data_IF_021986175604
#
_entry.id   IF_021986175604
#
_cell.length_a   1.000
_cell.length_b   1.000
_cell.length_c   1.000
_cell.angle_alpha   90.00
_cell.angle_beta   90.00
_cell.angle_gamma   90.00
#
_symmetry.space_group_name_H-M   'P 1'
#
loop_
_entity.id
_entity.type
_entity.pdbx_description
1 polymer ?
#
# COMPACT_ATOMS: atom_id res chain seq x y z
N UNK A 1 23.27 0.60 7.71
CA UNK A 1 21.43 1.10 7.99
C UNK A 1 21.19 0.49 6.96
N UNK A 2 20.03 0.04 6.83
CA UNK A 2 19.31 -0.16 5.49
C UNK A 2 18.52 0.74 5.46
N UNK A 3 18.00 0.56 3.83
CA UNK A 3 16.96 2.34 3.34
C UNK A 3 16.26 1.58 3.24
N UNK A 4 14.76 1.89 3.65
CA UNK A 4 13.67 1.51 3.05
C UNK A 4 12.84 3.04 2.23
N UNK A 5 12.75 2.21 0.95
CA UNK A 5 11.84 3.53 0.25
C UNK A 5 10.20 3.13 0.03
N UNK A 6 9.55 4.68 -0.15
CA UNK A 6 8.10 4.31 0.50
C UNK A 6 7.66 5.42 -0.50
N UNK A 7 6.20 5.91 -1.28
CA UNK A 7 5.77 6.71 -1.84
C UNK A 7 5.29 7.66 -0.60
N UNK A 8 5.31 9.13 -0.47
CA UNK A 8 4.69 9.94 0.17
C UNK A 8 5.65 10.59 0.57
N UNK A 9 5.69 10.98 1.99
CA UNK A 9 6.09 12.27 2.64
C UNK A 9 6.50 12.00 3.87
N UNK A 10 7.58 11.96 4.67
CA UNK A 10 8.38 11.61 5.97
C UNK A 10 6.63 11.55 6.71
N UNK A 11 6.23 10.93 7.40
CA UNK A 11 5.33 10.68 8.58
C UNK A 11 3.86 9.73 7.59
N UNK A 12 4.14 9.65 6.45
CA UNK A 12 2.76 9.48 5.66
C UNK A 12 3.14 7.67 6.40
N UNK A 13 1.56 7.27 5.81
CA UNK A 13 1.39 5.64 6.29
C UNK A 13 1.94 4.59 5.92
N UNK A 14 2.67 4.83 4.55
CA UNK A 14 3.80 3.94 4.49
C UNK A 14 5.22 4.21 4.64
N UNK A 15 5.53 5.08 5.68
CA UNK A 15 6.78 5.30 6.28
C UNK A 15 6.26 4.62 7.66
N UNK A 16 5.37 4.55 8.41
CA UNK A 16 4.55 4.09 9.50
C UNK A 16 5.04 2.33 9.48
N UNK A 17 4.84 2.26 8.32
CA UNK A 17 4.60 0.64 7.88
C UNK A 17 6.28 0.40 7.55
N UNK A 18 7.01 1.61 7.06
CA UNK A 18 8.67 0.95 6.50
C UNK A 18 8.87 0.99 7.73
N UNK A 19 8.73 1.51 9.00
CA UNK A 19 9.51 1.74 10.37
C UNK A 19 8.92 0.11 11.27
N UNK A 20 8.01 -0.33 11.13
CA UNK A 20 7.24 -1.31 11.40
C UNK A 20 7.94 -2.60 11.53
N UNK A 21 8.38 -2.82 9.58
CA UNK A 21 8.55 -4.18 9.21
C UNK A 21 10.46 -4.24 9.07
N UNK A 22 10.91 -3.14 9.44
CA UNK A 22 12.49 -2.81 9.32
C UNK A 22 12.60 -1.96 10.11
N UNK A 23 12.56 -2.26 11.79
CA UNK A 23 12.92 -1.46 12.41
C UNK A 23 14.50 -0.85 12.48
N UNK A 24 14.59 0.78 12.97
CA UNK A 24 16.18 1.00 12.61
C UNK A 24 16.57 1.60 11.04
N UNK A 25 15.65 1.15 10.46
CA UNK A 25 15.93 1.28 8.89
C UNK A 25 15.77 3.25 8.52
N UNK A 26 16.46 3.84 7.78
CA UNK A 26 16.57 5.08 6.90
C UNK A 26 15.28 5.11 6.64
N UNK A 27 14.18 5.25 6.25
CA UNK A 27 12.93 5.72 5.50
C UNK A 27 13.42 6.78 4.59
N UNK A 28 12.52 6.49 3.10
CA UNK A 28 13.10 7.75 2.35
C UNK A 28 11.86 7.44 1.40
N UNK A 29 11.21 8.61 1.64
CA UNK A 29 9.59 8.94 0.84
C UNK A 29 10.00 9.29 -0.60
N UNK A 30 9.15 8.43 -1.47
CA UNK A 30 8.98 9.24 -3.33
C UNK A 30 8.13 9.75 -3.52
N UNK A 31 8.08 10.33 -4.88
CA UNK A 31 6.98 10.87 -5.13
C UNK A 31 5.86 10.32 -5.56
N UNK A 32 5.95 9.14 -5.98
CA UNK A 32 4.88 7.80 -6.16
C UNK A 32 5.41 6.34 -6.03
N UNK A 33 4.61 5.36 -6.19
CA UNK A 33 5.22 4.40 -6.04
C UNK A 33 6.01 3.50 -7.23
N UNK A 34 6.32 3.99 -8.37
CA UNK A 34 6.92 3.83 -9.64
C UNK A 34 8.24 4.60 -9.15
N UNK A 35 8.16 5.07 -8.88
CA UNK A 35 9.46 5.87 -8.29
C UNK A 35 10.14 4.97 -7.26
N UNK A 36 9.43 4.76 -6.26
CA UNK A 36 9.85 4.00 -4.74
C UNK A 36 10.49 2.33 -5.33
N UNK A 37 9.72 2.20 -6.34
CA UNK A 37 10.01 0.58 -6.72
C UNK A 37 11.34 0.52 -7.60
N UNK A 38 11.32 1.98 -8.20
CA UNK A 38 12.35 1.88 -9.26
C UNK A 38 13.99 2.44 -8.57
N UNK A 39 13.86 2.96 -7.33
CA UNK A 39 14.70 3.16 -6.33
C UNK A 39 15.21 1.85 -6.21
N UNK A 40 14.52 1.26 -5.30
CA UNK A 40 14.84 -0.24 -5.11
C UNK A 40 15.55 -1.24 -6.21
N UNK A 41 14.84 -1.17 -7.24
CA UNK A 41 15.66 -1.99 -9.00
C UNK A 41 17.10 -1.30 -8.77
N UNK A 42 17.04 -0.42 -8.81
CA UNK A 42 18.33 0.76 -9.05
C UNK A 42 19.26 0.61 -8.16
N UNK A 43 18.97 -0.52 -6.85
CA UNK A 43 19.80 -0.87 -5.82
C UNK A 43 20.08 0.93 -4.80
N UNK A 44 19.45 1.96 -5.27
CA UNK A 44 19.57 3.23 -4.40
C UNK A 44 19.27 2.85 -2.84
N UNK A 45 18.08 1.76 -2.69
CA UNK A 45 17.12 1.49 -1.15
C UNK A 45 17.20 -0.14 -1.37
N UNK A 46 17.62 -0.48 0.13
CA UNK A 46 17.52 -2.25 0.35
C UNK A 46 15.43 -2.35 0.43
N UNK A 47 15.11 -1.56 0.63
CA UNK A 47 13.70 -2.46 0.63
C UNK A 47 12.84 -1.27 -0.13
N UNK A 48 11.52 -1.99 -0.62
CA UNK A 48 10.53 -1.29 -0.93
C UNK A 48 9.35 -1.03 0.36
N UNK A 49 8.97 -0.26 0.56
CA UNK A 49 7.12 -0.44 0.97
C UNK A 49 5.96 -0.01 0.32
N UNK A 50 5.45 -0.86 0.20
CA UNK A 50 4.48 -0.49 -1.25
C UNK A 50 2.70 -1.21 0.17
N UNK A 51 1.54 0.01 -0.46
CA UNK A 51 0.31 -0.13 0.32
C UNK A 51 -0.12 -1.77 -0.91
N UNK A 52 -0.77 -2.43 -0.32
CA UNK A 52 -1.53 -3.64 -1.62
C UNK A 52 -2.91 -3.34 -1.49
N UNK A 53 -3.72 -2.98 -0.31
CA UNK A 53 -4.80 -3.61 0.01
C UNK A 53 -5.27 -2.27 1.39
N UNK A 54 -6.73 -2.06 1.05
CA UNK A 54 -7.04 -0.88 2.53
C UNK A 54 -8.74 -1.45 2.51
N UNK A 55 -8.99 -1.82 3.51
CA UNK A 55 -9.94 -2.71 4.26
C UNK A 55 -11.40 -1.74 3.45
N UNK A 56 -11.52 -0.65 3.44
CA UNK A 56 -12.07 -0.16 2.95
C UNK A 56 -11.96 0.94 1.41
N UNK A 57 -11.37 1.17 1.10
CA UNK A 57 -11.11 1.67 -0.35
C UNK A 57 -10.69 0.44 -1.38
N UNK A 58 -10.51 -0.85 -0.61
CA UNK A 58 -10.05 -1.73 -1.18
C UNK A 58 -8.61 -1.82 -1.91
N UNK A 59 -8.76 -2.94 -3.06
CA UNK A 59 -6.77 -3.23 -3.42
C UNK A 59 -6.08 -1.85 -3.89
N UNK A 60 -4.92 -1.76 -4.22
CA UNK A 60 -4.34 -0.96 -4.90
C UNK A 60 -3.48 -1.74 -5.91
N UNK A 61 -3.71 -1.59 -7.06
CA UNK A 61 -3.78 -2.58 -8.62
C UNK A 61 -2.30 -2.23 -8.89
N UNK A 62 -2.03 -0.90 -8.82
CA UNK A 62 -0.55 -0.71 -9.49
C UNK A 62 0.91 -1.15 -9.07
N UNK A 63 0.49 -1.21 -6.95
CA UNK A 63 1.34 -1.73 -6.72
C UNK A 63 1.91 -3.40 -7.06
N UNK A 64 1.00 -4.05 -7.57
CA UNK A 64 0.81 -5.77 -8.11
C UNK A 64 1.42 -5.60 -9.96
N UNK A 65 1.61 -4.35 -10.30
CA UNK A 65 1.50 -4.40 -11.43
C UNK A 65 3.12 -4.14 -11.65
N UNK A 66 3.54 -3.43 -11.21
CA UNK A 66 5.21 -2.88 -10.42
C UNK A 66 5.76 -4.32 -10.24
N UNK A 67 5.75 -5.04 -9.63
CA UNK A 67 6.28 -6.44 -8.68
C UNK A 67 6.09 -7.44 -10.20
N UNK A 68 5.19 -7.19 -11.16
CA UNK A 68 5.16 -8.02 -12.82
C UNK A 68 6.21 -7.09 -13.50
N UNK A 69 6.34 -5.64 -13.29
CA UNK A 69 7.15 -4.95 -14.07
C UNK A 69 8.42 -5.35 -13.70
N UNK A 70 9.01 -5.27 -13.03
CA UNK A 70 9.63 -5.16 -12.16
C UNK A 70 10.72 -6.92 -11.81
N UNK A 71 11.30 -7.65 -12.90
CA UNK A 71 11.35 -9.00 -12.22
C UNK A 71 12.23 -9.42 -11.32
N UNK A 72 13.08 -8.23 -10.73
CA UNK A 72 14.29 -8.47 -9.82
C UNK A 72 13.50 -8.37 -8.37
N UNK A 73 12.34 -8.00 -8.21
CA UNK A 73 11.53 -7.24 -6.75
C UNK A 73 11.27 -8.46 -6.33
N UNK A 74 11.14 -8.91 -5.07
CA UNK A 74 9.76 -9.97 -4.32
C UNK A 74 9.39 -9.36 -3.38
N UNK A 75 8.18 -9.97 -3.20
CA UNK A 75 7.50 -9.65 -1.58
C UNK A 75 8.24 -10.52 -0.86
N UNK A 76 8.91 -10.27 0.41
CA UNK A 76 9.65 -10.87 1.51
C UNK A 76 9.01 -10.80 2.83
N UNK A 77 7.68 -9.96 3.15
CA UNK A 77 6.80 -10.37 4.02
C UNK A 77 6.11 -8.95 4.09
N UNK A 78 5.11 -9.07 5.26
CA UNK A 78 3.89 -8.21 5.08
C UNK A 78 3.42 -6.96 6.30
N UNK A 79 2.90 -6.55 6.37
CA UNK A 79 2.22 -6.14 7.76
C UNK A 79 1.02 -5.48 7.37
N UNK A 80 -0.25 -5.41 8.60
CA UNK A 80 -2.00 -4.91 8.52
C UNK A 80 -1.24 -3.56 9.37
N UNK A 81 -1.80 -2.39 9.34
CA UNK A 81 -1.60 -1.36 10.11
C UNK A 81 -3.01 -0.69 10.08
N UNK A 82 -3.60 -0.38 11.51
CA UNK A 82 -4.74 0.16 11.56
C UNK A 82 -3.97 1.79 10.69
N UNK A 83 -5.30 1.90 10.34
CA UNK A 83 -5.52 3.50 10.03
C UNK A 83 -5.98 4.91 11.05
N UNK A 84 -5.44 4.92 11.61
CA UNK A 84 -5.91 5.91 12.42
C UNK A 84 -5.57 7.75 12.15
N UNK A 85 -6.95 7.91 11.60
CA UNK A 85 -6.60 9.93 11.16
C UNK A 85 -6.78 10.64 12.44
N UNK A 86 -5.84 11.15 12.51
CA UNK A 86 -6.04 12.76 13.45
C UNK A 86 -6.13 13.81 12.58
N UNK A 87 -6.66 15.30 13.07
CA UNK A 87 -6.44 16.53 12.77
C UNK A 87 -5.70 17.24 13.74
N UNK A 88 -5.00 17.39 12.60
CA UNK A 88 -3.32 18.17 13.17
C UNK A 88 -3.41 19.90 12.17
N UNK A 89 -3.08 20.39 13.73
CA UNK A 89 -3.02 21.88 13.58
C UNK A 89 -1.52 22.61 13.55
N UNK A 90 -1.51 23.89 13.04
CA UNK A 90 -0.47 24.34 13.84
C UNK A 90 -0.47 24.62 15.81
N UNK A 91 0.70 25.29 15.80
CA UNK A 91 0.66 25.53 17.35
C UNK A 91 -0.31 26.71 17.78
N UNK A 92 -1.18 26.37 18.89
CA UNK A 92 -1.69 27.41 19.27
C UNK A 92 -3.33 27.16 18.48
N UNK A 93 -3.61 26.49 17.66
CA UNK A 93 -4.90 25.67 16.63
C UNK A 93 -5.46 25.04 17.72
N UNK A 94 -7.10 25.11 17.26
CA UNK A 94 -8.12 24.13 18.17
C UNK A 94 -8.81 24.02 17.27
N UNK A 95 -9.84 23.19 17.50
CA UNK A 95 -10.88 22.78 16.68
C UNK A 95 -11.79 23.63 16.49
N UNK A 96 -12.55 24.50 17.42
CA UNK A 96 -13.08 25.84 17.18
C UNK A 96 -12.45 26.67 16.40
N UNK A 97 -11.43 27.42 16.29
CA UNK A 97 -10.89 27.99 15.21
C UNK A 97 -10.61 27.32 13.64
N UNK A 98 -10.46 26.02 13.76
CA UNK A 98 -10.44 25.28 12.34
C UNK A 98 -11.39 26.21 11.25
N UNK A 99 -11.25 25.92 9.91
CA UNK A 99 -12.20 26.40 9.12
C UNK A 99 -12.16 25.44 7.54
N UNK A 100 -10.83 25.31 7.68
CA UNK A 100 -10.78 24.50 6.24
C UNK A 100 -9.62 23.10 7.11
N UNK A 101 -10.17 21.83 6.19
CA UNK A 101 -9.32 20.59 6.59
C UNK A 101 -8.66 20.15 4.84
N UNK A 102 -7.31 19.97 4.98
CA UNK A 102 -6.54 18.84 3.87
C UNK A 102 -6.17 17.55 3.67
N UNK A 103 -6.05 17.12 3.24
CA UNK A 103 -5.50 15.49 3.30
C UNK A 103 -5.77 15.12 1.75
N UNK A 104 -5.24 14.26 1.61
CA UNK A 104 -5.60 13.17 0.34
C UNK A 104 -6.61 13.00 0.11
N UNK A 105 -7.57 12.67 -1.03
CA UNK A 105 -9.06 12.38 -0.95
C UNK A 105 -9.24 11.43 -0.01
N UNK A 106 -8.55 10.19 0.07
CA UNK A 106 -9.02 8.92 0.25
C UNK A 106 -9.40 9.14 1.88
N UNK A 107 -8.63 9.78 2.20
CA UNK A 107 -8.69 10.20 3.74
C UNK A 107 -9.69 11.58 4.33
N UNK A 108 -10.08 12.36 3.13
CA UNK A 108 -11.08 13.01 3.45
C UNK A 108 -12.48 12.38 3.26
N UNK A 109 -12.55 11.31 2.73
CA UNK A 109 -13.54 10.72 2.43
C UNK A 109 -13.78 9.77 3.52
N UNK A 110 -12.83 9.51 4.52
CA UNK A 110 -12.83 8.25 5.13
C UNK A 110 -13.17 9.58 7.09
N UNK A 111 -13.28 10.98 6.71
CA UNK A 111 -13.10 11.78 7.31
C UNK A 111 -14.73 12.83 7.77
N UNK A 112 -15.40 12.26 6.46
CA UNK A 112 -16.76 12.97 6.02
C UNK A 112 -17.80 13.45 7.10
N UNK A 113 -18.36 12.58 8.17
CA UNK A 113 -18.78 12.70 8.90
C UNK A 113 -18.56 13.80 10.15
N UNK A 114 -17.27 13.94 10.72
CA UNK A 114 -16.33 14.82 11.30
C UNK A 114 -16.38 15.63 10.42
N UNK A 115 -16.46 16.01 9.32
CA UNK A 115 -15.93 17.38 8.53
C UNK A 115 -17.05 18.01 8.65
N UNK A 116 -18.12 17.15 8.36
CA UNK A 116 -19.54 17.75 7.72
C UNK A 116 -20.53 18.17 9.38
N UNK A 117 -19.95 17.71 10.38
CA UNK A 117 -20.47 18.20 11.84
C UNK A 117 -19.54 19.19 12.41
N UNK A 118 -18.65 19.65 11.77
CA UNK A 118 -17.94 21.08 11.60
C UNK A 118 -18.29 22.06 11.03
N UNK A 119 -18.39 21.68 9.71
CA UNK A 119 -18.97 22.63 8.55
C UNK A 119 -17.59 23.50 7.95
N UNK A 120 -17.05 22.34 8.11
CA UNK A 120 -15.00 22.61 7.11
C UNK A 120 -15.36 22.51 6.04
N UNK A 121 -14.61 23.66 5.22
CA UNK A 121 -14.34 23.16 4.17
C UNK A 121 -13.26 21.89 3.36
N UNK A 122 -13.43 21.63 2.58
CA UNK A 122 -12.31 20.44 2.42
C UNK A 122 -11.37 20.68 1.17
N UNK A 123 -10.01 20.71 1.21
CA UNK A 123 -9.35 20.93 -0.15
C UNK A 123 -8.39 19.79 -0.21
N UNK A 124 -8.60 19.02 -1.10
CA UNK A 124 -7.52 18.00 -1.52
C UNK A 124 -6.07 18.50 -1.93
N UNK A 125 -5.09 17.26 -1.11
CA UNK A 125 -4.02 17.47 -1.71
C UNK A 125 -3.05 15.95 -1.87
N UNK A 126 -1.90 15.90 -2.07
CA UNK A 126 -1.39 14.69 -3.19
C UNK A 126 -1.10 13.58 -1.73
N UNK A 127 -0.62 13.38 -0.67
CA UNK A 127 -0.90 12.91 0.48
C UNK A 127 -0.68 13.66 1.46
N UNK A 128 -1.06 12.62 3.25
CA UNK A 128 -1.23 12.80 4.14
C UNK A 128 -0.59 13.87 5.02
N UNK A 129 0.62 13.26 4.98
CA UNK A 129 1.68 14.00 5.70
C UNK A 129 2.64 14.94 4.77
N UNK A 130 2.37 14.98 3.99
CA UNK A 130 2.13 16.44 2.42
C UNK A 130 1.79 17.26 3.15
N UNK A 131 0.34 17.45 3.32
CA UNK A 131 -0.60 18.39 3.95
C UNK A 131 -0.20 18.86 5.54
N UNK A 132 0.34 18.05 6.40
CA UNK A 132 0.95 18.25 7.08
C UNK A 132 1.96 19.14 6.97
N UNK A 133 2.74 18.84 6.90
CA UNK A 133 3.93 19.58 6.49
C UNK A 133 3.75 21.08 5.77
N UNK A 134 2.57 21.19 4.74
CA UNK A 134 2.58 22.44 3.83
C UNK A 134 2.12 23.28 5.16
N UNK A 135 0.80 22.56 5.99
CA UNK A 135 0.34 23.86 7.36
C UNK A 135 0.91 23.68 7.86
N UNK A 136 1.97 23.28 8.93
CA UNK A 136 2.74 23.79 9.99
C UNK A 136 3.94 24.68 8.95
N UNK A 137 4.72 24.70 8.18
CA UNK A 137 5.55 25.13 7.42
C UNK A 137 4.99 26.56 6.91
N UNK A 138 3.63 26.65 6.71
CA UNK A 138 3.14 28.03 6.25
C UNK A 138 2.35 28.72 7.76
N UNK A 139 2.16 27.70 8.42
CA UNK A 139 1.84 28.55 10.02
C UNK A 139 0.53 29.06 9.63
N UNK A 140 -0.50 28.43 9.16
CA UNK A 140 -2.02 28.39 9.00
C UNK A 140 -2.54 28.28 10.54
N UNK A 141 -3.17 29.07 10.66
CA UNK A 141 -3.86 29.36 12.30
C UNK A 141 -5.43 28.84 11.59
N UNK A 142 -5.97 28.57 11.03
CA UNK A 142 -7.41 28.25 10.96
C UNK A 142 -7.60 27.19 9.42
N UNK A 143 -6.19 26.73 9.62
CA UNK A 143 -6.35 25.16 8.35
C UNK A 143 -5.59 23.75 9.64
N UNK A 144 -6.69 22.77 9.19
CA UNK A 144 -5.77 21.62 9.66
C UNK A 144 -5.61 20.37 8.70
N UNK A 145 -4.67 19.31 8.64
CA UNK A 145 -4.57 18.70 8.03
C UNK A 145 -4.92 17.09 8.68
N UNK A 146 -5.70 16.05 7.96
CA UNK A 146 -5.91 15.02 8.10
C UNK A 146 -4.54 14.49 7.61
N UNK A 147 -4.10 13.76 8.61
CA UNK A 147 -2.88 12.37 8.45
C UNK A 147 -2.28 11.54 9.61
N UNK A 148 -1.60 11.03 9.46
CA UNK A 148 -1.13 9.98 10.77
C UNK A 148 -0.22 10.74 11.83
N UNK A 149 -0.45 10.33 13.25
CA UNK A 149 0.00 11.13 14.36
C UNK A 149 1.92 11.34 14.00
N UNK A 150 2.31 9.96 13.56
CA UNK A 150 3.96 10.52 12.66
C UNK A 150 4.11 11.68 12.30
N UNK A 151 3.43 12.00 10.85
CA UNK A 151 2.98 13.27 10.59
C UNK A 151 3.20 14.40 11.88
N UNK A 152 2.50 14.47 12.59
CA UNK A 152 2.58 15.62 13.41
C UNK A 152 3.39 15.90 14.39
N UNK A 153 4.09 14.52 14.78
CA UNK A 153 5.87 14.38 15.75
C UNK A 153 6.48 14.50 14.46
N UNK A 154 6.55 14.17 13.62
CA UNK A 154 7.84 14.57 12.83
C UNK A 154 8.02 16.24 12.39
N UNK A 155 6.79 16.58 11.84
CA UNK A 155 6.84 18.00 11.00
C UNK A 155 5.91 19.27 11.98
N UNK A 156 6.21 19.02 13.88
CA UNK A 156 6.14 19.73 14.22
C UNK A 156 4.56 20.21 14.70
N UNK A 157 3.59 19.27 14.26
CA UNK A 157 2.24 20.05 13.83
C UNK A 157 1.73 19.51 15.30
N UNK A 158 0.57 19.91 15.75
CA UNK A 158 -0.38 20.04 16.73
C UNK A 158 -1.52 18.71 16.80
N UNK A 159 -1.98 17.79 17.68
CA UNK A 159 -2.76 16.87 17.41
C UNK A 159 -4.04 17.81 18.24
N UNK A 160 -5.03 18.38 17.10
CA UNK A 160 -6.17 18.31 17.83
C UNK A 160 -6.90 17.38 18.29
N UNK A 161 -7.64 16.13 17.48
CA UNK A 161 -8.13 15.43 17.85
C UNK A 161 -7.83 13.82 17.02
N UNK A 162 -7.79 12.85 17.87
CA UNK A 162 -7.51 11.35 17.14
C UNK A 162 -8.52 10.84 16.73
N UNK A 163 -8.63 9.76 16.07
CA UNK A 163 -9.86 8.63 15.70
C UNK A 163 -10.59 9.19 14.99
N UNK A 164 -10.55 10.21 13.97
CA UNK A 164 -11.46 10.78 13.61
C UNK A 164 -11.97 9.94 12.24
N UNK A 165 -11.47 9.39 11.52
CA UNK A 165 -12.29 8.40 11.02
C UNK A 165 -13.60 8.10 11.17
N UNK A 166 -14.65 7.89 10.08
CA UNK A 166 -15.67 7.58 10.07
C UNK A 166 -16.01 6.16 10.07
N UNK A 167 -14.93 4.85 9.93
CA UNK A 167 -15.13 3.65 10.44
C UNK A 167 -14.10 2.96 11.16
N UNK A 168 -14.29 2.75 12.33
CA UNK A 168 -12.98 2.30 13.21
C UNK A 168 -12.45 0.96 12.85
N UNK A 169 -12.66 -0.04 12.13
CA UNK A 169 -12.43 -1.14 11.35
C UNK A 169 -11.73 -1.08 10.21
N UNK A 170 -10.90 0.47 10.11
CA UNK A 170 -9.70 0.80 9.01
C UNK A 170 -8.52 0.60 9.56
N UNK A 171 -8.02 -0.53 8.23
CA UNK A 171 -7.05 -0.87 7.93
C UNK A 171 -6.12 -1.14 6.40
N UNK A 172 -5.15 -0.97 6.75
CA UNK A 172 -4.40 -1.23 5.19
C UNK A 172 -2.93 -2.07 5.46
N UNK A 173 -2.94 -2.88 4.33
CA UNK A 173 -2.07 -4.16 4.12
C UNK A 173 -0.95 -3.73 3.30
N UNK A 174 0.75 -3.72 4.07
CA UNK A 174 1.36 -3.24 3.38
C UNK A 174 2.53 -4.61 3.08
N UNK A 175 3.27 -4.30 1.75
CA UNK A 175 4.12 -5.44 1.40
C UNK A 175 5.75 -4.87 1.30
N UNK A 176 6.39 -5.75 2.31
CA UNK A 176 7.95 -5.28 2.21
C UNK A 176 8.44 -5.72 0.81
N UNK A 177 9.23 -5.15 -0.18
CA UNK A 177 9.53 -5.82 -1.07
C UNK A 177 11.04 -5.53 -1.11
N UNK A 178 11.64 -6.27 -1.67
CA UNK A 178 13.55 -6.45 -1.82
C UNK A 178 13.94 -6.91 -3.06
N UNK A 179 14.64 -6.36 -3.52
CA UNK A 179 15.58 -7.25 -5.08
C UNK A 179 16.32 -8.56 -4.44
N UNK A 180 15.98 -9.47 -5.02
CA UNK A 180 16.27 -11.02 -4.64
C UNK A 180 15.71 -11.74 -5.55
N UNK A 181 16.86 -12.76 -5.88
CA UNK A 181 16.21 -13.64 -6.74
C UNK A 181 14.95 -15.22 -6.40
N UNK A 182 15.58 -14.68 -4.87
CA UNK A 182 14.83 -15.99 -3.89
C UNK A 182 13.15 -15.75 -3.91
N UNK A 183 12.52 -16.87 -3.56
CA UNK A 183 11.26 -16.49 -3.85
C UNK A 183 10.86 -16.37 -1.80
N UNK A 184 11.75 -16.78 -0.81
CA UNK A 184 11.44 -16.75 0.76
C UNK A 184 10.89 -17.67 0.64
N UNK A 185 10.73 -18.36 1.89
CA UNK A 185 10.12 -19.66 2.78
C UNK A 185 8.86 -19.48 3.35
N UNK A 186 8.26 -18.29 2.98
CA UNK A 186 6.70 -18.36 3.87
C UNK A 186 5.61 -19.25 3.51
N UNK A 187 4.40 -19.57 4.39
CA UNK A 187 3.47 -20.45 3.80
C UNK A 187 2.34 -19.39 3.12
N UNK A 188 2.54 -18.49 2.80
CA UNK A 188 2.20 -17.46 1.77
C UNK A 188 2.71 -17.00 0.26
N UNK A 189 1.96 -16.98 -1.16
CA UNK A 189 2.93 -16.39 -1.98
C UNK A 189 1.67 -15.74 -3.23
N UNK A 190 2.56 -14.49 -3.89
CA UNK A 190 1.53 -13.51 -4.56
C UNK A 190 2.32 -14.18 -5.88
N UNK A 191 1.44 -14.67 -6.93
CA UNK A 191 1.62 -15.04 -8.76
C UNK A 191 1.06 -14.07 -9.21
N UNK A 192 1.86 -13.73 -10.31
CA UNK A 192 0.91 -12.91 -11.54
C UNK A 192 1.07 -14.28 -12.69
N UNK A 193 -0.40 -14.20 -13.41
CA UNK A 193 -0.90 -15.22 -14.24
C UNK A 193 -1.20 -14.89 -15.39
N UNK A 194 -0.77 -14.79 -16.50
CA UNK A 194 -1.52 -14.35 -17.78
C UNK A 194 -1.50 -15.61 -18.63
N UNK A 195 -3.10 -16.28 -18.30
CA UNK A 195 -3.51 -17.20 -18.54
C UNK A 195 -3.53 -16.74 -20.35
N UNK A 196 -3.42 -18.45 -20.98
CA UNK A 196 -4.00 -18.58 -22.22
C UNK A 196 -5.29 -18.11 -22.96
N UNK A 197 -5.50 -17.27 -24.00
CA UNK A 197 -6.81 -17.07 -24.25
C UNK A 197 -8.11 -18.25 -25.24
N UNK A 198 -8.54 -19.10 -24.42
CA UNK A 198 -9.42 -19.95 -23.92
C UNK A 198 -10.62 -19.86 -23.15
N UNK A 199 -11.60 -20.23 -23.64
CA UNK A 199 -12.86 -20.72 -22.62
C UNK A 199 -11.92 -21.88 -21.61
N UNK A 200 -12.71 -21.26 -20.23
CA UNK A 200 -12.35 -22.14 -19.06
C UNK A 200 -10.60 -21.58 -18.73
N UNK A 201 -9.94 -21.23 -19.13
CA UNK A 201 -8.42 -21.22 -18.71
C UNK A 201 -8.06 -20.42 -17.79
N UNK A 202 -8.82 -19.34 -17.29
CA UNK A 202 -9.27 -18.91 -15.21
C UNK A 202 -9.39 -20.03 -14.67
N UNK A 203 -10.62 -20.38 -14.94
CA UNK A 203 -11.16 -21.61 -14.07
C UNK A 203 -10.38 -22.64 -13.99
N UNK A 204 -9.43 -23.41 -15.02
CA UNK A 204 -8.19 -24.33 -14.85
C UNK A 204 -7.11 -23.84 -14.03
N UNK A 205 -6.69 -22.67 -14.24
CA UNK A 205 -5.50 -22.16 -13.25
C UNK A 205 -6.03 -21.95 -11.76
N UNK A 206 -7.45 -21.47 -11.62
CA UNK A 206 -7.88 -22.25 -10.14
C UNK A 206 -7.87 -23.38 -9.88
N UNK A 207 -8.29 -23.54 -10.45
CA UNK A 207 -8.68 -25.15 -10.16
C UNK A 207 -6.76 -26.39 -9.79
N UNK A 208 -5.99 -25.61 -10.51
CA UNK A 208 -4.87 -25.96 -9.78
C UNK A 208 -4.29 -25.96 -8.74
N UNK A 209 -4.65 -24.43 -8.71
CA UNK A 209 -4.51 -24.38 -6.71
C UNK A 209 -5.43 -24.84 -5.66
N UNK A 210 -6.71 -25.04 -6.22
CA UNK A 210 -7.67 -25.80 -5.18
C UNK A 210 -7.02 -27.38 -4.78
N UNK A 211 -7.02 -28.14 -6.15
CA UNK A 211 -6.46 -29.11 -6.13
C UNK A 211 -5.56 -29.76 -5.32
N UNK A 212 -4.87 -28.92 -5.10
CA UNK A 212 -3.10 -29.16 -3.90
C UNK A 212 -3.26 -28.43 -3.00
N UNK A 213 -4.87 -28.01 -2.17
CA UNK A 213 -5.33 -27.53 -1.00
C UNK A 213 -4.51 -25.99 -0.81
N UNK A 214 -4.35 -25.43 -2.00
CA UNK A 214 -3.91 -24.11 -1.99
C UNK A 214 -4.77 -23.02 -1.67
N UNK A 215 -5.46 -22.16 -0.46
CA UNK A 215 -5.91 -21.77 -0.36
C UNK A 215 -5.95 -19.93 -1.28
N UNK A 216 -6.97 -19.94 -1.92
CA UNK A 216 -6.80 -18.01 -2.36
C UNK A 216 -7.74 -17.36 -1.60
N UNK A 217 -6.37 -16.41 -1.23
CA UNK A 217 -7.21 -15.38 -0.93
C UNK A 217 -7.51 -14.07 -1.67
N UNK A 218 -6.39 -13.81 -2.44
CA UNK A 218 -6.91 -12.82 -2.95
C UNK A 218 -7.13 -12.81 -4.64
N UNK A 219 -7.61 -12.20 -5.34
CA UNK A 219 -7.25 -12.43 -6.79
C UNK A 219 -8.10 -10.88 -7.29
N UNK A 220 -7.29 -10.64 -8.30
CA UNK A 220 -7.64 -9.28 -8.87
C UNK A 220 -7.02 -9.30 -10.53
N UNK A 221 -7.94 -9.07 -11.66
CA UNK A 221 -7.71 -8.78 -12.97
C UNK A 221 -6.87 -7.55 -13.36
N UNK A 222 -6.02 -7.31 -14.20
CA UNK A 222 -5.12 -6.41 -14.48
C UNK A 222 -5.11 -6.47 -16.16
N UNK A 223 -5.71 -5.39 -16.91
CA UNK A 223 -4.94 -5.22 -18.28
C UNK A 223 -3.81 -5.59 -18.48
N UNK A 224 -3.13 -6.41 -19.41
CA UNK A 224 -2.18 -6.98 -20.02
C UNK A 224 -1.89 -5.58 -20.97
N UNK A 225 -0.80 -4.64 -20.82
CA UNK A 225 -0.88 -3.32 -21.78
C UNK A 225 0.36 -3.86 -22.86
N UNK A 226 0.38 -4.59 -22.95
CA UNK A 226 1.12 -5.36 -23.74
C UNK A 226 0.08 -5.27 -25.12
N UNK A 227 -1.19 -6.29 -24.72
CA UNK A 227 -2.03 -7.19 -25.68
C UNK A 227 -3.56 -6.63 -25.42
N UNK A 228 -4.40 -5.68 -26.12
CA UNK A 228 -5.02 -5.00 -26.61
C UNK A 228 -6.59 -6.61 -25.65
N UNK A 229 -7.06 -6.16 -24.79
CA UNK A 229 -8.02 -6.90 -24.17
C UNK A 229 -7.72 -8.34 -23.50
N UNK A 230 -6.37 -8.47 -23.00
CA UNK A 230 -5.78 -9.18 -22.57
C UNK A 230 -5.70 -8.81 -20.88
N UNK A 231 -6.21 -9.89 -20.11
CA UNK A 231 -5.73 -9.76 -18.70
C UNK A 231 -4.42 -10.43 -18.31
N UNK A 232 -3.67 -10.07 -16.99
CA UNK A 232 -2.92 -10.36 -16.11
C UNK A 232 -4.03 -10.98 -14.53
N UNK A 233 -3.67 -12.05 -14.06
CA UNK A 233 -3.92 -12.02 -12.89
C UNK A 233 -3.14 -12.36 -11.76
N UNK A 234 -2.92 -11.42 -10.38
CA UNK A 234 -2.45 -11.92 -9.58
C UNK A 234 -3.76 -11.91 -8.34
N UNK A 235 -3.17 -13.28 -8.05
CA UNK A 235 -3.57 -13.89 -7.44
C UNK A 235 -2.51 -14.26 -5.61
N UNK A 236 -2.98 -13.90 -4.81
CA UNK A 236 -2.22 -14.42 -3.42
C UNK A 236 -3.11 -15.79 -2.91
N UNK A 237 -1.74 -16.63 -2.29
CA UNK A 237 -2.13 -18.01 -2.12
C UNK A 237 -1.94 -18.17 -0.47
N UNK A 238 -2.52 -18.81 -0.05
CA UNK A 238 -2.33 -19.28 1.72
C UNK A 238 -2.19 -20.74 1.51
N UNK A 239 -1.47 -21.16 2.51
CA UNK A 239 -0.91 -23.02 2.92
C UNK A 239 0.06 -23.12 1.62
N UNK A 240 0.92 -22.36 1.42
CA UNK A 240 1.49 -22.99 0.08
C UNK A 240 2.83 -23.59 0.91
N UNK A 241 3.07 -24.67 -0.22
CA UNK A 241 4.86 -25.04 0.26
C UNK A 241 5.20 -24.86 -1.16
N UNK A 242 6.77 -25.48 -1.06
CA UNK A 242 7.26 -25.15 -2.63
C UNK A 242 6.71 -26.32 -3.46
N UNK A 243 7.11 -27.37 -3.28
CA UNK A 243 6.45 -28.55 -3.72
C UNK A 243 5.00 -28.45 -4.80
N UNK A 244 3.85 -28.37 -3.49
CA UNK A 244 2.74 -27.73 -4.34
C UNK A 244 2.35 -26.43 -4.84
N UNK A 245 3.16 -25.62 -5.04
CA UNK A 245 3.01 -24.58 -5.40
C UNK A 245 3.78 -24.54 -7.18
N UNK A 246 5.26 -25.30 -7.05
CA UNK A 246 5.63 -25.53 -8.05
C UNK A 246 4.80 -26.93 -9.01
N UNK A 247 4.66 -27.78 -8.60
CA UNK A 247 3.30 -28.59 -9.12
C UNK A 247 1.92 -28.26 -9.52
N UNK A 248 1.86 -27.19 -9.19
CA UNK A 248 0.33 -25.81 -9.57
C UNK A 248 0.63 -25.26 -10.47
N UNK A 249 2.10 -24.57 -10.47
CA UNK A 249 2.36 -23.58 -11.53
C UNK A 249 2.54 -24.23 -12.93
N UNK A 250 2.84 -25.28 -12.65
CA UNK A 250 3.57 -26.38 -13.70
C UNK A 250 2.25 -26.90 -14.84
N UNK A 251 1.43 -26.83 -14.16
CA UNK A 251 0.17 -27.31 -15.07
C UNK A 251 -0.90 -26.08 -15.11
N UNK A 252 -0.69 -24.87 -15.03
CA UNK A 252 -0.97 -23.63 -16.01
C UNK A 252 -0.41 -23.25 -17.03
N UNK A 253 -1.55 -22.84 -17.70
CA UNK A 253 -1.22 -22.56 -18.91
C UNK A 253 -0.99 -20.82 -19.23
N UNK A 254 0.16 -20.75 -20.25
CA UNK A 254 0.26 -18.71 -20.44
C UNK A 254 1.74 -18.84 -19.34
N UNK A 255 2.16 -17.20 -19.41
CA UNK A 255 2.89 -16.59 -18.61
C UNK A 255 2.56 -16.58 -17.13
N UNK A 256 3.55 -17.41 -16.27
CA UNK A 256 3.54 -17.07 -14.80
C UNK A 256 4.87 -16.67 -14.10
N UNK A 257 4.77 -15.72 -12.84
CA UNK A 257 5.91 -15.19 -12.15
C UNK A 257 5.13 -14.73 -10.28
N UNK A 258 6.07 -15.97 -9.94
CA UNK A 258 6.05 -15.47 -8.41
C UNK A 258 6.27 -14.62 -7.87
N UNK A 259 5.45 -13.53 -7.92
CA UNK A 259 6.27 -12.23 -6.91
C UNK A 259 6.58 -12.45 -5.61
N UNK A 260 6.08 -13.41 -4.92
CA UNK A 260 7.18 -14.03 -3.67
C UNK A 260 6.92 -14.63 -2.73
N UNK A 261 6.88 -15.05 -2.05
CA UNK A 261 6.80 -15.96 -0.46
C UNK A 261 6.92 -15.30 0.91
N UNK A 262 6.42 -15.70 1.71
CA UNK A 262 6.46 -14.60 2.89
C UNK A 262 5.11 -15.25 3.96
#
# INVERSE_FOLDING_TARGET
MPTVAYQGHAGAFSDVAARALVPGAETRGYGSFDAAAAALDAGEADYAVLPVENAIAGPVPRNYELLWEHPALRIRGETTLPIELCLIGTAGASEATIREIRSHPVALEQVRRYAEAHDWQQTTTTDTAGAVREIVTQGYPTVAAIGPALAADIHGGTILARGIQDEAENYTRFFLIARTDEAGAGNRACVGIAVNDRPGSLRDALSAFADRDIDLRFLIARPDRRVPFRYRFFVELANVDDARLAAALAVIGGEQRILGRY
#
